data_IF_168475301926
#
_entry.id   IF_168475301926
#
_cell.length_a   1.000
_cell.length_b   1.000
_cell.length_c   1.000
_cell.angle_alpha   90.00
_cell.angle_beta   90.00
_cell.angle_gamma   90.00
#
_symmetry.space_group_name_H-M   'P 1'
#
loop_
_entity.id
_entity.type
_entity.pdbx_description
1 polymer ?
#
# COMPACT_ATOMS: atom_id res chain seq x y z
N UNK A 1 8.62 -19.53 0.11
CA UNK A 1 8.28 -19.49 1.24
C UNK A 1 9.68 -20.09 2.15
N UNK A 2 9.55 -21.55 0.94
CA UNK A 2 11.57 -22.00 2.15
C UNK A 2 12.21 -21.49 2.56
N UNK A 3 12.86 -20.48 0.89
CA UNK A 3 13.86 -19.80 1.19
C UNK A 3 14.47 -18.86 2.51
N UNK A 4 12.66 -18.30 2.54
CA UNK A 4 12.09 -17.29 3.94
C UNK A 4 12.45 -17.94 4.90
N UNK A 5 11.85 -18.96 5.39
CA UNK A 5 12.10 -19.74 6.44
C UNK A 5 13.13 -20.28 6.63
N UNK A 6 13.84 -20.45 5.27
CA UNK A 6 15.67 -21.01 6.42
C UNK A 6 16.25 -19.94 6.46
N UNK A 7 16.44 -18.57 5.86
CA UNK A 7 16.88 -17.14 5.81
C UNK A 7 16.53 -17.05 7.72
N UNK A 8 15.15 -16.59 8.29
CA UNK A 8 15.39 -16.53 9.37
C UNK A 8 15.30 -17.47 10.42
N UNK A 9 15.42 -18.79 10.02
CA UNK A 9 16.39 -19.63 11.36
C UNK A 9 17.88 -19.62 11.16
N UNK A 10 18.18 -19.32 10.44
CA UNK A 10 19.96 -19.00 10.46
C UNK A 10 20.12 -17.56 10.92
N UNK A 11 19.39 -16.51 10.36
CA UNK A 11 19.50 -15.37 10.71
C UNK A 11 19.28 -15.21 12.47
N UNK A 12 18.16 -15.32 12.72
CA UNK A 12 16.91 -15.48 13.88
C UNK A 12 17.12 -16.61 14.82
N UNK A 13 18.38 -17.40 14.98
CA UNK A 13 17.80 -18.94 16.08
C UNK A 13 17.67 -19.01 17.23
N UNK A 14 17.42 -17.61 17.79
CA UNK A 14 17.29 -17.29 19.20
C UNK A 14 15.73 -17.27 19.14
N UNK A 15 14.90 -16.99 18.10
CA UNK A 15 13.31 -16.64 18.02
C UNK A 15 12.89 -17.53 17.22
N UNK A 16 13.16 -18.53 16.21
CA UNK A 16 12.88 -19.33 15.63
C UNK A 16 11.84 -20.25 15.36
N UNK A 17 12.02 -20.60 16.77
CA UNK A 17 10.95 -21.10 17.58
C UNK A 17 9.58 -20.68 17.61
N UNK A 18 9.68 -19.62 17.74
CA UNK A 18 8.19 -18.86 18.06
C UNK A 18 7.63 -18.02 16.29
N UNK A 19 8.32 -18.55 15.51
CA UNK A 19 7.65 -18.53 14.18
C UNK A 19 7.09 -19.14 13.61
N UNK A 20 5.70 -18.72 13.18
CA UNK A 20 4.49 -19.84 12.88
C UNK A 20 4.17 -19.29 11.17
N UNK A 21 4.14 -20.16 9.97
CA UNK A 21 3.78 -19.79 8.60
C UNK A 21 2.28 -20.33 8.67
N UNK A 22 1.07 -19.21 8.32
CA UNK A 22 0.02 -19.72 8.73
C UNK A 22 -0.24 -19.62 6.81
N UNK A 23 -1.37 -20.44 6.50
CA UNK A 23 -2.03 -20.37 5.08
C UNK A 23 -2.98 -19.77 4.80
N UNK A 24 -3.75 -19.63 6.15
CA UNK A 24 -4.58 -18.81 6.26
C UNK A 24 -4.78 -17.69 7.62
N UNK A 25 -5.65 -16.74 7.39
CA UNK A 25 -5.99 -16.26 8.78
C UNK A 25 -6.56 -16.86 9.56
N UNK A 26 -5.82 -16.75 11.07
CA UNK A 26 -6.43 -16.89 12.07
C UNK A 26 -7.76 -16.53 11.93
N UNK A 27 -8.75 -17.27 12.73
CA UNK A 27 -10.37 -16.67 13.01
C UNK A 27 -10.49 -15.86 14.41
N UNK A 28 -9.28 -15.81 15.26
CA UNK A 28 -9.21 -14.43 15.99
C UNK A 28 -7.64 -14.34 15.94
N UNK A 29 -7.40 -12.92 16.77
CA UNK A 29 -6.32 -12.42 16.60
C UNK A 29 -6.31 -11.37 17.79
N UNK A 30 -5.55 -11.47 18.78
CA UNK A 30 -4.82 -10.53 20.09
C UNK A 30 -3.58 -10.47 19.39
N UNK A 31 -3.09 -9.08 19.21
CA UNK A 31 -1.82 -9.20 18.60
C UNK A 31 -1.33 -7.41 17.73
N UNK A 32 -0.47 -7.60 17.17
CA UNK A 32 0.07 -6.87 16.36
C UNK A 32 0.26 -7.58 14.71
N UNK A 33 -0.58 -6.23 13.75
CA UNK A 33 -0.56 -6.93 12.48
C UNK A 33 0.34 -5.89 11.94
N UNK A 34 1.52 -6.21 11.00
CA UNK A 34 2.42 -5.68 10.10
C UNK A 34 2.44 -5.90 8.93
N UNK A 35 1.84 -4.56 7.64
CA UNK A 35 1.69 -4.97 6.23
C UNK A 35 2.67 -4.09 5.99
N UNK A 36 4.23 -4.43 5.50
CA UNK A 36 4.71 -3.38 4.21
C UNK A 36 5.07 -4.13 2.93
N UNK A 37 4.39 -3.26 1.83
CA UNK A 37 4.46 -3.55 0.82
C UNK A 37 4.02 -4.91 0.59
N UNK A 38 2.63 -4.56 0.70
CA UNK A 38 1.57 -5.70 0.69
C UNK A 38 0.70 -5.15 -0.14
N UNK A 39 -0.20 -4.20 -0.29
CA UNK A 39 -1.14 -3.63 -0.36
C UNK A 39 -0.84 -3.13 -2.19
N UNK A 40 -0.07 -2.67 -2.57
CA UNK A 40 0.62 -2.53 -3.66
C UNK A 40 0.66 -3.91 -4.72
N UNK A 41 0.98 -4.87 -4.15
CA UNK A 41 0.73 -6.17 -5.02
C UNK A 41 -0.76 -6.68 -4.90
N UNK A 42 -1.72 -6.34 -4.64
CA UNK A 42 -2.76 -6.55 -4.70
C UNK A 42 -3.49 -6.54 -6.22
N UNK A 43 -4.40 -7.33 -6.51
CA UNK A 43 -4.99 -7.28 -7.70
C UNK A 43 -5.60 -6.49 -7.94
N UNK A 44 -5.72 -5.36 -8.99
CA UNK A 44 -6.52 -4.29 -9.78
C UNK A 44 -7.04 -4.14 -10.53
N UNK A 45 -8.51 -3.65 -11.14
CA UNK A 45 -8.93 -3.47 -12.19
C UNK A 45 -8.21 -2.68 -12.80
N UNK A 46 -8.29 -2.26 -14.31
CA UNK A 46 -7.92 -0.89 -14.90
C UNK A 46 -9.53 -0.52 -15.39
N UNK A 47 -9.78 0.69 -15.35
CA UNK A 47 -10.97 1.15 -16.37
C UNK A 47 -10.50 2.44 -16.77
N UNK A 48 -10.99 2.92 -18.33
CA UNK A 48 -11.07 4.00 -18.53
C UNK A 48 -12.29 4.47 -19.15
N UNK A 49 -12.36 6.12 -18.65
CA UNK A 49 -13.80 7.02 -18.83
C UNK A 49 -13.98 7.55 -20.07
N UNK A 50 -15.08 6.91 -19.96
CA UNK A 50 -15.85 7.34 -21.57
C UNK A 50 -16.83 8.13 -21.24
N UNK A 51 -17.42 9.09 -22.79
CA UNK A 51 -18.03 9.91 -22.34
C UNK A 51 -19.37 9.87 -21.32
N UNK A 52 -20.32 8.62 -21.36
CA UNK A 52 -21.36 8.26 -20.49
C UNK A 52 -21.02 7.44 -19.90
N UNK A 53 -20.06 6.58 -19.71
CA UNK A 53 -19.66 5.22 -19.13
C UNK A 53 -18.53 4.62 -18.90
N UNK A 54 -18.56 3.38 -18.16
CA UNK A 54 -17.07 3.27 -17.72
C UNK A 54 -16.73 1.85 -18.54
N UNK A 55 -15.59 2.02 -19.27
CA UNK A 55 -14.94 0.64 -20.08
C UNK A 55 -13.89 0.08 -19.18
N UNK A 56 -13.93 -1.05 -18.97
CA UNK A 56 -12.95 -1.78 -17.76
C UNK A 56 -11.66 -2.41 -19.31
N UNK A 57 -10.81 -2.27 -18.60
CA UNK A 57 -9.32 -2.54 -19.43
C UNK A 57 -9.34 -4.24 -19.58
N UNK A 58 -9.48 -5.25 -19.80
CA UNK A 58 -9.12 -6.24 -20.26
C UNK A 58 -7.65 -6.84 -20.81
N UNK A 59 -7.66 -7.77 -20.82
CA UNK A 59 -6.37 -8.33 -21.19
C UNK A 59 -7.08 -9.35 -22.65
N UNK A 60 -6.47 -9.56 -23.91
CA UNK A 60 -6.97 -10.14 -24.58
C UNK A 60 -5.66 -10.56 -25.56
N UNK A 61 -5.88 -11.40 -26.40
CA UNK A 61 -4.72 -12.05 -27.39
C UNK A 61 -4.77 -11.33 -28.58
N UNK A 62 -3.89 -10.78 -29.34
CA UNK A 62 -3.65 -10.22 -30.75
C UNK A 62 -2.19 -11.07 -31.23
N UNK A 63 -2.47 -12.59 -32.14
CA UNK A 63 -1.32 -13.44 -32.48
C UNK A 63 -0.70 -13.98 -31.14
N UNK A 64 0.60 -13.38 -30.74
CA UNK A 64 1.74 -13.80 -30.13
C UNK A 64 2.03 -13.22 -28.90
N UNK A 65 0.71 -11.73 -28.81
CA UNK A 65 1.47 -11.21 -27.60
C UNK A 65 -0.29 -10.48 -27.24
N UNK A 66 0.04 -10.14 -25.68
CA UNK A 66 -1.14 -9.59 -25.28
C UNK A 66 -1.17 -8.13 -25.19
N UNK A 67 -2.46 -8.15 -25.58
CA UNK A 67 -3.32 -6.17 -25.69
C UNK A 67 -4.44 -5.94 -25.06
N UNK A 68 -4.47 -4.91 -25.06
CA UNK A 68 -5.25 -4.43 -23.76
C UNK A 68 -7.03 -4.11 -24.94
N UNK A 69 -7.70 -4.50 -24.26
CA UNK A 69 -9.25 -4.11 -25.15
C UNK A 69 -10.44 -3.57 -24.23
N UNK A 70 -11.24 -2.95 -24.51
CA UNK A 70 -12.21 -2.81 -23.52
C UNK A 70 -13.40 -3.18 -24.06
N UNK A 71 -14.00 -3.27 -22.29
CA UNK A 71 -15.33 -4.03 -22.65
C UNK A 71 -16.30 -3.04 -21.65
N UNK A 72 -17.49 -3.73 -21.67
CA UNK A 72 -18.30 -2.69 -20.42
C UNK A 72 -17.78 -2.89 -19.47
N UNK A 73 -17.72 -2.31 -18.59
CA UNK A 73 -17.53 -1.76 -17.16
C UNK A 73 -19.23 -2.92 -16.32
N UNK A 74 -18.68 -4.24 -15.55
CA UNK A 74 -19.25 -4.74 -14.98
C UNK A 74 -19.69 -3.15 -13.61
N UNK A 75 -21.18 -3.72 -12.95
CA UNK A 75 -21.65 -2.80 -12.37
C UNK A 75 -20.73 -2.18 -11.15
N UNK A 76 -20.13 -3.37 -10.15
CA UNK A 76 -19.40 -3.04 -9.01
C UNK A 76 -18.04 -2.28 -9.63
N UNK A 77 -17.81 -2.45 -10.86
CA UNK A 77 -16.47 -1.41 -10.73
C UNK A 77 -17.24 -0.29 -11.47
N UNK A 78 -18.35 0.49 -12.21
CA UNK A 78 -18.49 1.15 -12.74
C UNK A 78 -19.17 2.07 -11.01
N UNK A 79 -20.17 1.65 -10.35
CA UNK A 79 -20.33 1.76 -9.08
C UNK A 79 -19.35 2.81 -8.45
N UNK A 80 -18.04 1.65 -8.49
CA UNK A 80 -16.97 2.18 -7.10
C UNK A 80 -16.44 3.32 -8.25
N UNK A 81 -15.96 3.52 -9.27
CA UNK A 81 -15.77 5.08 -9.64
C UNK A 81 -16.89 5.82 -9.38
N UNK A 82 -17.82 5.82 -9.81
CA UNK A 82 -18.84 6.78 -9.21
C UNK A 82 -18.65 6.96 -7.68
N UNK A 83 -18.63 6.44 -7.11
CA UNK A 83 -18.05 6.73 -5.48
C UNK A 83 -17.20 7.66 -5.37
N UNK A 84 -15.75 7.12 -6.10
CA UNK A 84 -14.37 7.98 -6.42
C UNK A 84 -15.03 9.39 -7.03
N UNK A 85 -15.93 9.30 -8.23
CA UNK A 85 -15.98 10.90 -8.60
C UNK A 85 -16.91 11.61 -7.55
N UNK A 86 -17.72 11.00 -6.73
CA UNK A 86 -18.44 11.70 -6.21
C UNK A 86 -17.89 12.55 -4.92
N UNK A 87 -16.87 11.44 -4.17
CA UNK A 87 -15.31 12.08 -3.30
C UNK A 87 -14.71 12.86 -3.34
N UNK A 88 -14.14 12.93 -4.94
CA UNK A 88 -13.24 13.86 -5.56
C UNK A 88 -14.21 15.16 -6.00
N UNK A 89 -15.53 15.19 -5.79
CA UNK A 89 -15.94 16.20 -6.24
C UNK A 89 -16.05 16.56 -7.57
N UNK A 90 -15.70 15.47 -8.67
CA UNK A 90 -15.90 15.79 -10.19
C UNK A 90 -15.92 14.40 -11.14
N UNK A 91 -16.66 14.49 -12.00
CA UNK A 91 -15.85 13.11 -13.18
C UNK A 91 -15.04 13.57 -13.62
N UNK A 92 -14.50 11.99 -13.98
CA UNK A 92 -12.73 11.84 -14.58
C UNK A 92 -13.32 12.19 -15.88
N UNK A 93 -12.08 12.70 -16.74
CA UNK A 93 -12.90 13.18 -18.07
C UNK A 93 -12.54 12.16 -19.22
N UNK A 94 -13.06 12.36 -20.29
CA UNK A 94 -12.80 11.40 -21.72
C UNK A 94 -11.41 10.80 -21.82
N UNK A 95 -11.32 9.61 -21.86
CA UNK A 95 -10.26 8.98 -21.80
C UNK A 95 -9.20 8.90 -20.45
N UNK A 96 -9.61 9.39 -19.52
CA UNK A 96 -8.65 9.37 -18.36
C UNK A 96 -9.01 7.65 -17.96
N UNK A 97 -7.65 7.58 -17.64
CA UNK A 97 -7.24 5.86 -17.31
C UNK A 97 -6.99 5.48 -16.01
N UNK A 98 -7.48 5.02 -15.19
CA UNK A 98 -6.63 4.54 -13.51
C UNK A 98 -6.96 2.85 -13.21
N UNK A 99 -6.18 3.09 -12.21
CA UNK A 99 -6.85 1.36 -11.11
C UNK A 99 -7.87 1.64 -10.42
N UNK A 100 -8.58 0.85 -10.17
CA UNK A 100 -9.29 0.35 -9.00
C UNK A 100 -9.46 -0.97 -7.70
N UNK A 101 -8.12 -0.42 -6.94
CA UNK A 101 -8.42 -1.93 -6.02
C UNK A 101 -9.29 -1.99 -5.63
N UNK A 102 -10.27 -2.95 -6.00
CA UNK A 102 -11.40 -3.54 -5.44
C UNK A 102 -11.33 -4.57 -4.11
N UNK A 103 -10.02 -5.12 -4.52
CA UNK A 103 -9.83 -6.11 -3.33
C UNK A 103 -9.13 -5.57 -2.08
N UNK A 104 -8.42 -4.45 -2.03
CA UNK A 104 -7.72 -3.77 -1.09
C UNK A 104 -8.99 -3.69 0.25
N UNK A 105 -10.00 -3.51 0.02
CA UNK A 105 -11.36 -2.88 0.86
C UNK A 105 -11.75 -3.89 1.62
N UNK A 106 -11.86 -5.13 0.95
CA UNK A 106 -12.04 -6.79 1.32
C UNK A 106 -11.32 -7.21 2.12
N UNK A 107 -10.12 -7.16 1.52
CA UNK A 107 -8.68 -7.69 2.58
C UNK A 107 -8.74 -7.10 3.91
N UNK A 108 -8.59 -5.45 3.98
CA UNK A 108 -9.01 -4.52 5.14
C UNK A 108 -10.00 -5.46 5.98
N UNK A 109 -11.56 -6.03 5.98
CA UNK A 109 -12.45 -6.09 5.97
C UNK A 109 -11.73 -7.86 6.49
N UNK A 110 -11.10 -8.04 6.12
CA UNK A 110 -11.19 -9.78 6.84
C UNK A 110 -10.49 -9.79 7.60
N UNK A 111 -8.85 -8.69 7.57
CA UNK A 111 -8.10 -8.48 8.61
C UNK A 111 -8.90 -7.96 10.12
N UNK A 112 -9.67 -7.03 9.53
CA UNK A 112 -10.82 -6.48 11.06
C UNK A 112 -11.74 -7.31 11.47
N UNK A 113 -12.00 -8.40 10.79
CA UNK A 113 -12.56 -9.68 11.60
C UNK A 113 -11.82 -10.36 12.47
N UNK A 114 -10.59 -10.36 11.74
CA UNK A 114 -10.03 -11.68 12.67
C UNK A 114 -9.17 -10.86 14.13
N UNK A 115 -9.17 -9.54 14.00
CA UNK A 115 -8.40 -8.53 14.72
C UNK A 115 -9.27 -8.39 15.84
N UNK A 116 -9.29 -8.97 16.61
CA UNK A 116 -10.32 -8.86 18.16
C UNK A 116 -9.71 -8.22 19.19
N UNK A 117 -8.37 -7.90 19.53
CA UNK A 117 -7.79 -6.88 19.96
C UNK A 117 -6.47 -6.58 19.39
N UNK A 118 -6.38 -5.14 19.25
CA UNK A 118 -4.50 -4.83 18.93
C UNK A 118 -4.61 -3.93 18.37
N UNK A 119 -3.90 -3.75 17.21
CA UNK A 119 -3.20 -2.64 16.07
C UNK A 119 -3.11 -3.25 14.86
N UNK A 120 -3.09 -2.75 13.56
CA UNK A 120 -2.55 -2.61 12.57
C UNK A 120 -1.70 -1.56 11.80
N UNK A 121 -0.48 -1.90 11.45
CA UNK A 121 0.33 -1.27 10.73
C UNK A 121 0.38 -1.60 9.16
N UNK A 122 0.15 -0.41 8.14
CA UNK A 122 -0.32 -0.69 6.95
C UNK A 122 1.16 0.40 6.06
N UNK A 123 2.01 0.01 5.92
CA UNK A 123 3.23 0.54 5.67
C UNK A 123 3.09 0.50 3.53
N UNK A 124 3.27 1.56 2.72
CA UNK A 124 3.04 0.96 1.43
C UNK A 124 3.12 2.55 0.44
N UNK A 125 3.27 2.80 -1.01
CA UNK A 125 3.72 3.49 -1.42
C UNK A 125 2.25 4.01 -1.85
N UNK A 126 1.71 5.28 -1.55
CA UNK A 126 0.54 5.57 -2.12
C UNK A 126 0.15 7.47 -1.31
N UNK A 127 -1.01 7.14 -1.45
CA UNK A 127 -1.71 9.32 -1.35
C UNK A 127 -3.17 8.73 -0.71
N UNK A 128 -3.78 10.19 -0.85
CA UNK A 128 -5.18 10.34 -0.85
C UNK A 128 -6.25 9.97 -1.79
N UNK A 129 -7.26 9.49 -1.72
CA UNK A 129 -8.05 9.39 -3.35
C UNK A 129 -7.89 10.93 -4.38
N UNK A 130 -8.36 12.03 -3.40
CA UNK A 130 -7.80 13.29 -4.20
C UNK A 130 -6.68 13.44 -5.22
N UNK A 131 -5.68 12.63 -4.16
CA UNK A 131 -4.45 12.39 -5.33
C UNK A 131 -4.38 11.50 -6.40
N UNK A 132 -4.42 10.60 -5.91
CA UNK A 132 -4.54 9.20 -6.70
C UNK A 132 -5.31 9.43 -7.81
N UNK A 133 -6.54 10.27 -8.31
CA UNK A 133 -7.52 10.60 -9.05
C UNK A 133 -7.07 12.09 -9.18
N UNK A 134 -6.42 12.38 -8.96
CA UNK A 134 -6.00 13.88 -9.71
C UNK A 134 -6.44 13.66 -10.92
N UNK A 135 -6.07 15.19 -11.50
CA UNK A 135 -6.68 15.21 -13.27
C UNK A 135 -5.66 15.35 -14.08
N UNK A 136 -3.73 15.10 -13.47
CA UNK A 136 -2.80 15.20 -14.09
C UNK A 136 -2.26 13.75 -14.15
N UNK A 137 -3.31 12.73 -13.28
CA UNK A 137 -3.12 11.42 -12.89
C UNK A 137 -3.86 10.45 -13.96
N UNK A 138 -4.16 10.99 -15.03
CA UNK A 138 -4.84 10.90 -16.26
C UNK A 138 -3.98 8.82 -17.01
N UNK A 139 -3.63 8.52 -16.41
CA UNK A 139 -2.75 6.72 -16.78
C UNK A 139 -2.77 5.98 -15.28
N UNK A 140 -3.33 6.69 -14.69
CA UNK A 140 -2.60 5.90 -13.23
C UNK A 140 -1.70 6.03 -12.56
N UNK A 141 -1.16 4.54 -11.95
CA UNK A 141 -0.25 4.35 -10.99
C UNK A 141 0.31 3.24 -10.78
N UNK A 142 -0.45 2.10 -12.15
CA UNK A 142 0.51 1.03 -12.61
C UNK A 142 1.58 0.84 -12.97
N UNK A 143 2.97 0.50 -12.21
CA UNK A 143 4.50 0.15 -12.30
C UNK A 143 4.88 -1.86 -12.67
N UNK A 144 5.50 -1.38 -13.29
CA UNK A 144 6.00 -2.82 -13.79
C UNK A 144 7.30 -2.71 -13.40
N UNK A 145 8.32 -3.56 -12.41
CA UNK A 145 9.62 -3.93 -12.22
C UNK A 145 10.03 -4.85 -12.71
N UNK A 146 11.36 -4.76 -13.30
CA UNK A 146 11.95 -5.63 -14.28
C UNK A 146 13.52 -6.06 -13.98
N UNK A 147 14.45 -6.31 -13.88
CA UNK A 147 15.64 -6.20 -13.38
C UNK A 147 16.11 -5.06 -12.98
N UNK A 148 15.27 -4.25 -12.41
CA UNK A 148 15.87 -3.06 -11.24
C UNK A 148 15.76 -1.91 -12.50
N UNK A 149 14.51 -1.95 -13.40
CA UNK A 149 14.02 -1.13 -14.32
C UNK A 149 12.52 -0.58 -13.97
N UNK A 150 12.00 0.14 -13.91
CA UNK A 150 11.11 0.58 -14.06
C UNK A 150 9.92 1.05 -14.85
N UNK A 151 8.86 0.05 -15.65
CA UNK A 151 8.06 0.89 -16.90
C UNK A 151 6.50 0.47 -16.67
N UNK A 152 5.84 1.01 -17.56
CA UNK A 152 4.53 0.90 -17.36
C UNK A 152 3.38 -0.05 -18.03
N UNK A 153 3.95 -0.93 -18.88
CA UNK A 153 3.66 -1.80 -19.86
C UNK A 153 3.71 -3.69 -19.36
N UNK A 154 2.54 -3.68 -18.44
CA UNK A 154 2.23 -5.56 -17.71
C UNK A 154 2.31 -6.00 -18.79
N UNK A 155 2.11 -5.75 -20.07
CA UNK A 155 1.66 -7.24 -21.03
C UNK A 155 2.99 -7.72 -21.60
N UNK A 156 4.60 -7.68 -21.36
CA UNK A 156 5.19 -7.24 -22.27
C UNK A 156 6.24 -8.44 -21.49
N UNK A 157 6.34 -9.40 -20.41
CA UNK A 157 7.19 -10.25 -19.39
C UNK A 157 5.99 -10.92 -18.19
N UNK A 158 4.84 -11.63 -18.64
CA UNK A 158 3.83 -11.87 -17.68
C UNK A 158 4.55 -12.97 -16.96
N UNK A 159 4.95 -13.18 -15.73
CA UNK A 159 5.16 -14.39 -14.69
C UNK A 159 6.44 -13.83 -14.55
N UNK A 160 7.80 -13.19 -15.06
CA UNK A 160 8.66 -12.41 -14.80
C UNK A 160 9.50 -11.50 -13.77
N UNK A 161 7.91 -10.26 -14.30
CA UNK A 161 8.22 -9.06 -14.13
C UNK A 161 7.15 -8.57 -12.51
N UNK A 162 7.42 -8.20 -12.08
CA UNK A 162 6.58 -7.80 -10.88
C UNK A 162 5.58 -6.26 -11.39
N UNK A 163 4.35 -6.37 -10.94
CA UNK A 163 3.41 -5.91 -11.15
C UNK A 163 2.38 -4.93 -9.68
N UNK A 164 2.83 -3.78 -9.55
CA UNK A 164 2.29 -2.99 -8.37
C UNK A 164 1.33 -1.99 -8.67
N UNK A 165 0.72 -1.36 -8.07
CA UNK A 165 -0.21 0.24 -8.14
C UNK A 165 -0.22 0.56 -7.03
N UNK A 166 0.01 1.79 -6.79
CA UNK A 166 -0.07 2.97 -5.64
C UNK A 166 -1.45 2.03 -4.70
N UNK A 167 -1.34 2.74 -3.47
CA UNK A 167 -2.63 2.67 -2.63
C UNK A 167 -3.29 3.51 -2.61
N UNK A 168 -4.47 3.86 -2.68
CA UNK A 168 -5.78 4.86 -2.06
C UNK A 168 -5.98 4.27 -1.01
N UNK A 169 -5.27 5.24 0.18
CA UNK A 169 -5.11 4.96 1.40
C UNK A 169 -6.68 5.73 2.23
N UNK A 170 -7.58 6.49 1.13
CA UNK A 170 -8.69 7.15 1.60
C UNK A 170 -9.99 5.67 1.41
N UNK A 171 -9.70 4.82 0.37
CA UNK A 171 -10.08 3.63 0.25
C UNK A 171 -10.40 2.70 1.87
N UNK A 172 -8.57 2.35 1.68
CA UNK A 172 -8.69 1.67 3.06
C UNK A 172 -9.11 1.99 4.88
N UNK A 173 -8.40 3.81 5.18
CA UNK A 173 -9.16 4.33 5.82
C UNK A 173 -10.98 3.81 6.13
N UNK A 174 -11.62 3.87 5.02
CA UNK A 174 -13.45 3.94 4.80
C UNK A 174 -13.63 2.00 5.12
N UNK A 175 -12.61 1.75 4.71
CA UNK A 175 -12.98 -0.09 4.11
C UNK A 175 -12.59 -0.30 5.88
N UNK A 176 -11.72 0.62 6.85
CA UNK A 176 -11.48 0.21 8.32
C UNK A 176 -12.37 0.54 8.63
N UNK A 177 -12.72 1.61 8.63
CA UNK A 177 -14.15 2.36 9.64
C UNK A 177 -15.51 1.80 9.35
N UNK A 178 -15.67 1.02 7.94
CA UNK A 178 -16.71 0.65 7.97
C UNK A 178 -16.66 -1.27 8.51
N UNK A 179 -15.58 -1.70 8.86
CA UNK A 179 -15.67 -2.82 9.62
C UNK A 179 -15.28 -2.67 11.18
N UNK A 180 -15.58 -1.11 11.61
CA UNK A 180 -15.70 -1.05 13.29
C UNK A 180 -14.17 -1.06 13.74
N UNK A 181 -13.45 -0.59 12.45
CA UNK A 181 -11.86 -0.32 13.18
C UNK A 181 -11.81 1.06 13.54
N UNK A 182 -11.01 1.34 14.32
CA UNK A 182 -10.54 3.14 14.43
C UNK A 182 -9.04 4.02 13.99
N UNK A 183 -8.77 4.46 13.25
CA UNK A 183 -8.06 5.05 13.08
C UNK A 183 -7.12 5.94 13.91
N UNK A 184 -5.85 5.34 14.01
CA UNK A 184 -5.05 5.81 14.54
C UNK A 184 -4.51 6.79 14.32
N UNK A 185 -3.80 7.28 12.97
CA UNK A 185 -3.35 8.02 12.25
C UNK A 185 -2.79 7.32 10.66
N UNK A 186 -3.02 8.38 9.98
CA UNK A 186 -2.53 8.35 8.74
C UNK A 186 -1.08 9.67 8.25
N UNK A 187 0.33 9.29 7.82
CA UNK A 187 1.37 10.07 7.58
C UNK A 187 2.14 9.59 6.84
N UNK A 188 3.55 10.53 6.44
CA UNK A 188 4.69 10.02 5.82
C UNK A 188 5.39 8.84 6.23
N UNK A 189 6.26 8.08 5.59
CA UNK A 189 7.24 7.60 6.45
C UNK A 189 8.51 8.03 6.95
N UNK A 190 8.38 9.24 6.75
CA UNK A 190 9.42 10.01 6.95
C UNK A 190 9.16 10.54 8.60
N UNK A 191 7.73 10.95 8.73
CA UNK A 191 6.97 11.71 9.76
C UNK A 191 6.93 10.37 11.13
N UNK A 192 6.31 8.75 10.49
CA UNK A 192 6.43 7.91 10.98
C UNK A 192 8.15 7.64 11.80
N UNK A 193 8.67 7.60 11.19
CA UNK A 193 10.20 6.75 11.48
C UNK A 193 10.69 7.54 12.32
N UNK A 194 10.34 9.39 11.92
CA UNK A 194 10.54 10.16 13.26
C UNK A 194 10.14 10.12 14.59
N UNK A 195 8.59 9.84 14.45
CA UNK A 195 7.68 9.98 15.60
C UNK A 195 7.96 8.15 16.38
N UNK A 196 8.67 7.22 15.80
CA UNK A 196 8.97 5.95 16.09
C UNK A 196 10.08 5.87 16.52
N UNK A 197 10.70 6.69 16.97
CA UNK A 197 12.46 6.98 17.62
C UNK A 197 13.64 6.66 16.87
N UNK A 198 13.42 7.01 15.30
CA UNK A 198 14.94 6.70 14.58
C UNK A 198 15.58 7.57 15.03
N UNK A 199 15.55 9.07 15.80
CA UNK A 199 16.85 9.43 16.48
C UNK A 199 17.33 8.80 17.46
N UNK A 200 16.54 7.88 18.64
CA UNK A 200 17.02 7.19 19.56
C UNK A 200 18.39 5.78 19.05
N UNK A 201 18.09 5.22 17.71
CA UNK A 201 18.12 4.33 16.76
C UNK A 201 19.57 4.72 16.50
N UNK A 202 19.58 6.06 16.14
CA UNK A 202 21.13 6.64 15.79
C UNK A 202 21.70 7.21 16.93
N UNK A 203 20.99 7.39 18.10
CA UNK A 203 21.91 8.24 19.48
C UNK A 203 23.42 7.60 19.48
N UNK A 204 23.95 6.61 18.79
CA UNK A 204 25.19 5.92 19.27
C UNK A 204 26.03 6.47 17.55
N UNK A 205 25.27 7.24 16.79
CA UNK A 205 26.64 7.46 15.47
C UNK A 205 27.47 7.89 15.29
N UNK A 206 27.88 8.52 16.58
CA UNK A 206 29.49 9.30 15.87
C UNK A 206 30.33 8.35 16.84
N UNK A 207 29.93 7.36 17.69
CA UNK A 207 30.45 5.63 17.79
C UNK A 207 31.16 4.86 16.60
N UNK A 208 30.36 5.20 15.60
CA UNK A 208 30.69 4.16 14.72
C UNK A 208 31.68 4.85 13.52
N UNK A 209 32.25 3.62 13.23
CA UNK A 209 33.39 4.19 11.74
C UNK A 209 32.80 4.77 10.82
N UNK A 210 33.86 5.73 9.81
CA UNK A 210 33.38 6.72 8.89
C UNK A 210 32.71 5.85 7.83
N UNK A 211 32.87 4.20 7.51
CA UNK A 211 31.84 4.02 6.51
C UNK A 211 30.72 3.55 7.12
N UNK A 212 30.74 2.87 8.19
CA UNK A 212 29.38 2.90 8.74
C UNK A 212 28.29 4.16 9.06
N UNK A 213 29.09 4.83 9.46
CA UNK A 213 28.30 6.41 9.31
C UNK A 213 28.05 6.56 7.94
N UNK A 214 29.12 6.70 6.60
CA UNK A 214 28.39 6.75 5.22
C UNK A 214 26.77 5.84 4.87
N UNK A 215 27.35 4.50 5.30
CA UNK A 215 26.44 3.73 4.86
C UNK A 215 25.01 4.19 5.85
N UNK A 216 25.23 4.12 6.81
CA UNK A 216 23.55 4.46 7.76
C UNK A 216 23.05 5.92 7.58
N UNK A 217 24.10 6.67 6.83
CA UNK A 217 23.47 8.20 6.52
C UNK A 217 22.79 7.61 4.95
N UNK A 218 22.80 7.10 4.47
CA UNK A 218 22.90 6.82 3.35
C UNK A 218 21.20 6.20 2.96
N UNK A 219 21.43 4.73 4.16
CA UNK A 219 19.98 4.15 4.70
C UNK A 219 18.88 5.17 5.11
N UNK A 220 19.17 5.80 5.84
CA UNK A 220 18.46 7.08 6.41
C UNK A 220 18.04 7.80 5.48
N UNK A 221 18.57 8.17 4.93
CA UNK A 221 18.35 9.60 3.23
C UNK A 221 17.41 8.63 2.68
N UNK A 222 17.58 7.13 2.35
CA UNK A 222 17.15 6.69 1.47
C UNK A 222 15.43 6.86 1.85
N UNK A 223 15.11 6.37 3.17
CA UNK A 223 14.17 6.64 4.19
C UNK A 223 13.43 7.45 4.31
N UNK A 224 14.16 8.42 4.80
CA UNK A 224 13.07 9.71 5.07
C UNK A 224 12.89 10.67 4.02
N UNK A 225 14.12 11.37 3.22
CA UNK A 225 14.01 12.19 2.01
C UNK A 225 12.74 11.90 0.98
N UNK A 226 12.24 13.71 0.68
CA UNK A 226 11.10 13.18 0.46
C UNK A 226 11.12 12.52 -1.36
N UNK A 227 12.23 13.16 -2.11
CA UNK A 227 13.03 12.19 -3.31
C UNK A 227 12.78 10.82 -2.94
N UNK A 228 13.29 10.21 -2.38
CA UNK A 228 13.09 8.86 -1.94
C UNK A 228 11.84 8.26 -1.67
N UNK A 229 11.95 7.63 -0.44
CA UNK A 229 10.53 6.81 0.01
C UNK A 229 10.26 7.67 1.03
N UNK A 230 10.74 8.93 1.75
CA UNK A 230 10.23 9.38 2.59
C UNK A 230 8.90 10.30 2.47
N UNK A 231 8.53 10.74 1.28
CA UNK A 231 7.45 11.42 1.15
C UNK A 231 6.36 10.51 0.27
N UNK A 232 6.74 9.69 -0.57
CA UNK A 232 5.68 8.51 -1.36
C UNK A 232 4.89 7.35 -0.58
N UNK A 233 5.81 7.17 0.43
CA UNK A 233 5.69 5.73 1.31
C UNK A 233 4.72 6.26 2.62
N UNK A 234 3.55 5.53 2.78
CA UNK A 234 2.82 6.09 3.98
C UNK A 234 2.38 5.24 4.40
N UNK A 235 1.89 5.58 6.23
CA UNK A 235 1.97 4.74 6.69
C UNK A 235 0.58 5.08 7.85
N UNK A 236 -0.44 4.13 7.84
CA UNK A 236 -1.23 3.83 8.45
C UNK A 236 -1.66 3.40 9.19
N UNK A 237 -2.37 3.73 10.76
CA UNK A 237 -1.86 2.69 12.01
C UNK A 237 -3.66 2.56 12.07
N UNK A 238 -4.23 0.99 12.16
CA UNK A 238 -5.67 0.92 12.69
C UNK A 238 -5.74 0.44 13.71
N UNK A 239 -6.70 0.28 14.89
CA UNK A 239 -7.25 -0.47 16.00
C UNK A 239 -8.57 -0.84 16.55
N UNK A 240 -8.34 -1.95 17.17
CA UNK A 240 -9.59 -2.43 17.73
C UNK A 240 -9.25 -2.42 19.38
N UNK A 241 -10.21 -1.92 20.67
CA UNK A 241 -9.97 -2.41 21.63
C UNK A 241 -9.16 -2.20 22.42
N UNK A 242 -7.94 -1.00 22.02
CA UNK A 242 -6.92 -0.58 22.23
C UNK A 242 -7.14 1.03 22.46
N UNK A 243 -6.79 1.45 23.82
CA UNK A 243 -6.89 2.80 23.62
C UNK A 243 -6.07 3.60 23.14
N UNK A 244 -4.76 3.28 23.74
CA UNK A 244 -3.28 3.92 23.20
C UNK A 244 -3.31 4.13 21.88
N UNK A 245 -2.92 5.41 21.30
CA UNK A 245 -2.61 5.34 20.11
C UNK A 245 -0.58 5.33 20.07
N UNK A 246 -0.56 4.68 19.45
CA UNK A 246 1.09 4.32 19.40
C UNK A 246 1.84 5.48 18.93
N UNK A 247 3.04 5.92 19.71
CA UNK A 247 3.66 7.22 19.53
C UNK A 247 4.33 7.63 18.54
N UNK A 248 4.11 6.62 17.30
CA UNK A 248 4.99 7.05 16.55
C UNK A 248 3.71 8.22 15.76
N UNK A 249 2.54 7.79 15.81
CA UNK A 249 1.19 8.81 15.46
C UNK A 249 0.93 10.29 16.15
N UNK A 250 1.53 10.16 17.43
CA UNK A 250 1.27 11.53 18.17
C UNK A 250 1.25 12.91 17.45
N UNK A 251 1.98 13.15 16.33
CA UNK A 251 2.52 14.55 16.25
C UNK A 251 2.27 14.75 14.39
N UNK A 252 2.00 14.30 13.57
CA UNK A 252 2.08 14.29 12.64
C UNK A 252 1.12 13.56 11.71
N UNK A 253 -0.36 13.73 12.18
CA UNK A 253 -1.02 13.25 11.91
C UNK A 253 -2.20 13.60 10.87
N UNK A 254 -2.38 12.83 8.99
CA UNK A 254 -2.80 13.63 7.95
C UNK A 254 -4.31 12.84 7.82
N UNK A 255 -4.75 12.28 9.01
CA UNK A 255 -5.77 11.39 8.50
C UNK A 255 -7.10 12.10 7.84
N UNK A 256 -7.16 14.06 8.31
CA UNK A 256 -8.12 14.80 7.66
C UNK A 256 -7.92 15.20 6.14
N UNK A 257 -6.89 14.56 5.48
CA UNK A 257 -6.73 14.55 3.85
C UNK A 257 -6.93 13.30 3.53
N UNK A 258 -7.78 12.27 4.10
CA UNK A 258 -8.06 10.51 3.41
C UNK A 258 -9.50 11.50 3.46
#
# INVERSE_FOLDING_TARGET
MERQQRRLRDELPNIADRIHWLSNLPLEFDGVIVANEVLDALPVERFVRRDSSIAQLCVSVSGENFVWTETQAPDRLAAFVATIEADIGRTLEAGYTSEAALAAPLWIADLARCLTRGAMFLLDYGVSRKEYYAADRNDGWLRCHFRHHAHSNPLINPGIQDLTAWVDFSSLAEAAVDNGLEIFGYQTQSQFLMGGGLTIEVAEFSELTVVEQLQLSGQIKTLTLPGEMGENFKCIALGRGVETTPSAFQFADRTQTL
#
